data_IF_850887075160
#
_entry.id   IF_850887075160
#
_cell.length_a   1.000
_cell.length_b   1.000
_cell.length_c   1.000
_cell.angle_alpha   90.00
_cell.angle_beta   90.00
_cell.angle_gamma   90.00
#
_symmetry.space_group_name_H-M   'P 1'
#
loop_
_entity.id
_entity.type
_entity.pdbx_description
1 polymer ?
#
# COMPACT_ATOMS: atom_id res chain seq x y z
N UNK A 1 -67.32 -3.13 -2.72
CA UNK A 1 -67.99 -3.78 -3.61
C UNK A 1 -66.29 -3.89 -4.60
N UNK A 2 -65.89 -5.24 -4.84
CA UNK A 2 -64.59 -5.70 -5.57
C UNK A 2 -62.91 -4.61 -5.26
N UNK A 3 -62.30 -5.25 -5.21
CA UNK A 3 -62.20 -6.47 -5.43
C UNK A 3 -60.25 -6.94 -5.66
N UNK A 4 -59.48 -7.84 -4.83
CA UNK A 4 -58.79 -8.67 -4.76
C UNK A 4 -57.40 -8.54 -6.04
N UNK A 5 -56.27 -7.96 -5.62
CA UNK A 5 -55.28 -8.43 -6.74
C UNK A 5 -53.85 -8.65 -5.91
N UNK A 6 -54.43 -9.43 -4.67
CA UNK A 6 -53.09 -10.37 -4.09
C UNK A 6 -53.04 -11.67 -5.05
N UNK A 7 -51.35 -11.88 -5.25
CA UNK A 7 -51.31 -12.95 -5.57
C UNK A 7 -51.29 -13.38 -7.10
N UNK A 8 -49.69 -13.17 -7.72
CA UNK A 8 -49.23 -13.73 -8.86
C UNK A 8 -47.79 -13.69 -8.87
N UNK A 9 -46.86 -13.38 -8.23
CA UNK A 9 -45.77 -13.60 -7.99
C UNK A 9 -45.01 -13.96 -6.78
N UNK A 10 -45.53 -15.44 -6.74
CA UNK A 10 -44.76 -16.20 -5.79
C UNK A 10 -44.44 -17.66 -6.44
N UNK A 11 -43.69 -18.16 -7.55
CA UNK A 11 -43.57 -19.08 -8.14
C UNK A 11 -42.28 -19.15 -9.00
N UNK A 12 -41.52 -18.65 -8.19
CA UNK A 12 -39.85 -18.86 -8.64
C UNK A 12 -38.56 -19.21 -7.66
N UNK A 13 -39.26 -19.91 -6.88
CA UNK A 13 -38.42 -20.62 -5.43
C UNK A 13 -38.49 -22.24 -6.04
N UNK A 14 -38.01 -22.89 -6.52
CA UNK A 14 -37.35 -24.58 -7.10
C UNK A 14 -36.95 -24.49 -8.02
N UNK A 15 -35.77 -24.22 -8.28
CA UNK A 15 -34.72 -25.25 -9.76
C UNK A 15 -33.64 -24.69 -9.61
N UNK A 16 -33.12 -24.17 -8.74
CA UNK A 16 -31.24 -24.50 -8.49
C UNK A 16 -30.72 -25.59 -7.40
N UNK A 17 -30.72 -26.70 -7.50
CA UNK A 17 -30.23 -27.46 -6.86
C UNK A 17 -30.50 -29.36 -7.31
N UNK A 18 -29.31 -29.37 -8.08
CA UNK A 18 -29.23 -30.35 -9.02
C UNK A 18 -27.59 -30.31 -10.03
N UNK A 19 -26.60 -30.35 -9.19
CA UNK A 19 -25.26 -30.46 -10.21
C UNK A 19 -24.06 -29.69 -9.87
N UNK A 20 -23.89 -29.85 -8.53
CA UNK A 20 -22.26 -29.67 -8.61
C UNK A 20 -21.62 -30.98 -7.73
N UNK A 21 -20.95 -32.31 -8.44
CA UNK A 21 -20.51 -33.24 -7.80
C UNK A 21 -19.70 -33.88 -9.14
N UNK A 22 -18.76 -33.30 -9.28
CA UNK A 22 -17.77 -33.82 -10.78
C UNK A 22 -16.33 -32.95 -10.91
N UNK A 23 -15.65 -33.90 -10.36
CA UNK A 23 -13.94 -33.80 -9.88
C UNK A 23 -13.25 -32.94 -11.53
N UNK A 24 -12.67 -31.84 -10.47
CA UNK A 24 -11.18 -31.92 -11.52
C UNK A 24 -9.94 -31.96 -10.04
N UNK A 25 -9.37 -32.89 -10.19
CA UNK A 25 -8.35 -33.34 -10.82
C UNK A 25 -7.20 -32.26 -10.83
N UNK A 26 -6.22 -32.29 -9.86
CA UNK A 26 -5.00 -31.32 -9.67
C UNK A 26 -4.56 -31.72 -11.15
N UNK A 27 -3.91 -30.65 -11.76
CA UNK A 27 -3.17 -30.34 -12.94
C UNK A 27 -1.99 -30.11 -12.00
N UNK A 28 -0.84 -31.03 -12.42
CA UNK A 28 0.39 -30.90 -11.53
C UNK A 28 1.17 -30.02 -13.29
N UNK A 29 1.09 -29.01 -12.88
CA UNK A 29 2.00 -27.58 -13.44
C UNK A 29 3.28 -28.51 -13.25
N UNK A 30 4.00 -29.33 -13.96
CA UNK A 30 5.20 -29.61 -14.68
C UNK A 30 6.06 -28.56 -15.51
N UNK A 31 6.90 -27.86 -14.32
CA UNK A 31 7.49 -26.74 -14.72
C UNK A 31 8.59 -27.50 -15.78
N UNK A 32 8.78 -26.79 -17.14
CA UNK A 32 9.68 -27.83 -17.90
C UNK A 32 11.19 -27.38 -18.35
N UNK A 33 11.58 -26.26 -16.93
CA UNK A 33 12.59 -25.77 -16.68
C UNK A 33 13.82 -26.05 -15.17
N UNK A 34 13.75 -27.65 -15.23
CA UNK A 34 14.50 -28.25 -14.26
C UNK A 34 15.87 -28.88 -15.91
N UNK A 35 16.94 -28.30 -15.88
CA UNK A 35 17.90 -28.70 -16.40
C UNK A 35 18.98 -30.02 -15.29
N UNK A 36 18.99 -31.05 -16.63
CA UNK A 36 19.71 -32.42 -15.85
C UNK A 36 21.08 -32.24 -16.37
N UNK A 37 21.68 -31.39 -15.25
CA UNK A 37 23.13 -31.42 -14.71
C UNK A 37 23.71 -31.38 -13.83
N UNK A 38 23.74 -32.43 -13.19
CA UNK A 38 25.22 -32.64 -12.27
C UNK A 38 24.96 -34.08 -11.78
N UNK A 39 25.03 -35.09 -12.53
CA UNK A 39 25.67 -36.42 -11.31
C UNK A 39 26.92 -35.93 -10.72
N UNK A 40 27.03 -36.47 -9.31
CA UNK A 40 27.95 -36.73 -8.37
C UNK A 40 27.58 -36.38 -7.11
N UNK A 41 26.79 -38.07 -6.85
CA UNK A 41 26.55 -38.60 -5.52
C UNK A 41 28.42 -38.93 -4.99
N UNK A 42 29.04 -38.08 -4.75
CA UNK A 42 30.85 -37.94 -3.74
C UNK A 42 30.36 -37.79 -2.83
N UNK A 43 30.70 -39.07 -1.72
CA UNK A 43 31.04 -39.02 -0.11
C UNK A 43 31.48 -37.78 0.20
N UNK A 44 30.70 -37.12 1.32
CA UNK A 44 31.36 -35.33 1.72
C UNK A 44 31.90 -36.64 3.15
N UNK A 45 33.44 -36.16 3.13
CA UNK A 45 33.84 -36.97 4.72
C UNK A 45 33.68 -35.93 5.57
N UNK A 46 33.58 -36.60 6.58
CA UNK A 46 33.10 -36.30 8.09
C UNK A 46 33.73 -34.46 8.56
N UNK A 47 33.30 -34.11 8.86
CA UNK A 47 33.41 -32.84 9.08
C UNK A 47 34.36 -32.89 10.61
N UNK A 48 35.95 -32.29 10.47
CA UNK A 48 36.93 -32.70 11.70
C UNK A 48 36.76 -31.26 12.19
N UNK A 49 37.63 -30.74 13.04
CA UNK A 49 37.41 -29.56 14.10
C UNK A 49 37.95 -28.50 13.48
N UNK A 50 37.35 -27.18 13.42
CA UNK A 50 37.83 -26.26 12.50
C UNK A 50 38.94 -25.61 13.08
N UNK A 51 40.10 -25.03 12.63
CA UNK A 51 40.95 -24.61 13.82
C UNK A 51 40.68 -22.98 13.95
N UNK A 52 41.45 -22.99 15.41
CA UNK A 52 40.97 -21.83 15.73
C UNK A 52 42.00 -20.71 15.09
N UNK A 53 41.29 -19.36 14.62
CA UNK A 53 41.58 -17.89 14.02
C UNK A 53 43.19 -18.03 15.10
N UNK A 54 44.48 -17.55 14.54
CA UNK A 54 45.39 -16.60 15.55
C UNK A 54 45.49 -15.89 16.45
N UNK A 55 45.60 -15.58 17.49
CA UNK A 55 45.53 -14.86 18.31
C UNK A 55 46.16 -13.51 18.12
N UNK A 56 45.29 -12.29 17.52
CA UNK A 56 46.10 -11.33 16.89
C UNK A 56 47.02 -10.44 18.05
N UNK A 57 47.94 -10.12 18.18
CA UNK A 57 48.53 -9.43 19.41
C UNK A 57 47.95 -8.18 19.21
N UNK A 58 47.92 -6.81 19.89
CA UNK A 58 48.37 -5.80 19.49
C UNK A 58 49.04 -5.38 19.60
N UNK A 59 49.59 -4.39 18.76
CA UNK A 59 51.25 -4.01 18.55
C UNK A 59 50.76 -2.31 19.38
N UNK A 60 51.64 -1.64 20.12
CA UNK A 60 51.61 -0.78 21.15
C UNK A 60 52.39 -0.25 20.16
N UNK A 61 52.12 1.47 19.75
CA UNK A 61 53.03 2.38 20.21
C UNK A 61 53.13 3.14 18.63
N UNK A 62 53.80 4.53 18.54
CA UNK A 62 53.27 5.89 19.79
C UNK A 62 52.57 6.31 19.18
N UNK A 63 52.26 7.31 19.93
CA UNK A 63 51.30 8.46 20.14
C UNK A 63 52.48 9.56 19.34
N UNK A 64 51.47 10.43 18.53
CA UNK A 64 52.06 12.33 18.42
C UNK A 64 51.75 12.38 17.43
N UNK A 65 51.12 13.87 17.53
CA UNK A 65 51.11 15.27 16.23
C UNK A 65 50.20 15.47 15.26
N UNK A 66 48.59 15.76 15.41
CA UNK A 66 48.25 17.04 14.79
C UNK A 66 48.53 17.06 13.62
N UNK A 67 47.29 17.56 13.07
CA UNK A 67 46.64 18.26 12.03
C UNK A 67 45.20 18.59 12.25
N UNK A 68 44.48 19.61 12.70
CA UNK A 68 43.69 19.64 12.61
C UNK A 68 43.16 20.04 11.65
N UNK A 69 42.73 18.90 9.89
CA UNK A 69 41.87 19.38 8.91
C UNK A 69 40.46 19.97 9.89
N UNK A 70 40.10 20.87 9.46
CA UNK A 70 39.09 22.09 9.17
C UNK A 70 38.49 21.42 8.40
N UNK A 71 37.55 20.66 8.36
CA UNK A 71 36.45 19.67 7.98
C UNK A 71 35.35 20.67 7.26
N UNK A 72 36.42 21.69 6.70
CA UNK A 72 35.13 21.95 5.55
C UNK A 72 33.56 21.81 5.65
N UNK A 73 32.45 21.63 6.34
CA UNK A 73 31.49 21.79 5.88
C UNK A 73 31.14 22.05 4.44
N UNK A 74 30.79 21.11 3.90
CA UNK A 74 30.10 21.26 2.44
C UNK A 74 28.77 22.33 2.68
N UNK A 75 28.87 23.12 2.10
CA UNK A 75 27.38 24.72 2.27
C UNK A 75 26.44 23.20 2.00
N UNK A 76 25.46 23.21 3.16
CA UNK A 76 24.10 22.11 2.64
C UNK A 76 23.25 22.91 1.51
N UNK A 77 23.35 21.94 0.57
CA UNK A 77 22.87 22.19 -0.84
C UNK A 77 21.18 22.10 0.11
N UNK A 78 20.79 23.26 -0.23
CA UNK A 78 19.46 23.56 0.33
C UNK A 78 18.89 22.79 -0.64
N UNK A 79 18.18 21.61 -1.07
CA UNK A 79 17.54 21.17 -2.17
C UNK A 79 16.50 21.99 -1.95
N UNK A 80 15.72 22.30 -3.72
CA UNK A 80 14.64 23.09 -3.68
C UNK A 80 13.53 21.97 -2.92
N UNK A 81 12.85 22.50 -1.54
CA UNK A 81 11.46 22.19 -1.67
C UNK A 81 10.53 21.52 -2.87
N UNK A 82 10.17 20.13 -2.98
CA UNK A 82 9.05 19.68 -4.11
C UNK A 82 8.11 20.67 -4.10
N UNK A 83 6.96 20.98 -5.25
CA UNK A 83 6.11 21.05 -4.85
C UNK A 83 4.99 20.48 -4.63
N UNK A 84 3.78 20.69 -4.02
CA UNK A 84 2.85 19.71 -3.59
C UNK A 84 2.54 18.67 -5.08
N UNK A 85 2.80 19.48 -6.42
CA UNK A 85 2.37 18.66 -7.34
C UNK A 85 3.66 17.95 -8.03
N UNK A 86 4.52 17.96 -7.84
CA UNK A 86 5.80 17.28 -7.37
C UNK A 86 5.78 16.57 -6.81
N UNK A 87 5.34 16.08 -5.46
CA UNK A 87 5.29 15.05 -4.36
C UNK A 87 4.26 14.29 -4.78
N UNK A 88 2.80 14.78 -5.10
CA UNK A 88 2.16 13.59 -6.12
C UNK A 88 2.47 13.33 -6.83
N UNK A 89 2.88 13.68 -7.73
CA UNK A 89 3.77 13.16 -8.87
C UNK A 89 4.55 11.97 -8.71
N UNK A 90 5.56 12.46 -7.80
CA UNK A 90 6.50 11.63 -7.40
C UNK A 90 6.21 9.65 -6.57
N UNK A 91 5.00 10.57 -5.89
CA UNK A 91 4.01 9.33 -4.99
C UNK A 91 3.03 8.06 -5.96
N UNK A 92 2.84 8.95 -7.51
CA UNK A 92 2.12 7.76 -8.18
C UNK A 92 2.85 7.30 -9.46
N UNK A 93 4.53 7.86 -9.51
CA UNK A 93 5.57 6.95 -9.93
C UNK A 93 5.69 5.81 -9.37
N UNK A 94 6.39 6.15 -7.57
CA UNK A 94 6.65 5.24 -6.79
C UNK A 94 5.86 4.00 -6.69
N UNK A 95 4.25 4.48 -6.40
CA UNK A 95 3.13 3.40 -6.33
C UNK A 95 3.64 2.78 -7.77
N UNK A 96 3.01 3.02 -9.23
CA UNK A 96 3.56 2.19 -10.30
C UNK A 96 4.73 1.22 -10.22
N UNK A 97 5.53 1.98 -10.38
CA UNK A 97 7.01 0.64 -10.14
C UNK A 97 6.94 -0.81 -9.53
N UNK A 98 5.56 -0.74 -8.06
CA UNK A 98 5.22 -1.86 -7.22
C UNK A 98 4.18 -2.43 -8.21
N UNK A 99 4.06 -1.82 -8.90
CA UNK A 99 2.20 -2.99 -9.56
C UNK A 99 3.20 -4.38 -9.79
N UNK A 100 2.08 -5.36 -9.88
CA UNK A 100 2.76 -6.61 -10.02
C UNK A 100 3.68 -7.20 -8.76
N UNK A 101 4.26 -6.57 -7.90
CA UNK A 101 4.74 -6.81 -6.49
C UNK A 101 3.76 -7.99 -6.21
N UNK A 102 4.06 -9.62 -5.66
CA UNK A 102 3.44 -9.99 -5.33
C UNK A 102 4.34 -10.36 -3.58
N UNK A 103 3.58 -10.81 -2.52
CA UNK A 103 3.34 -11.25 -1.08
C UNK A 103 4.85 -10.71 -0.74
N UNK A 104 5.47 -9.77 -1.05
CA UNK A 104 6.34 -8.97 -0.60
C UNK A 104 6.14 -7.85 0.43
N UNK A 105 5.19 -7.32 0.72
CA UNK A 105 4.56 -6.32 1.41
C UNK A 105 3.54 -7.21 2.25
N UNK A 106 3.08 -6.60 3.47
CA UNK A 106 1.66 -6.31 4.03
C UNK A 106 0.74 -4.82 3.92
N UNK A 107 -0.06 -5.17 4.23
CA UNK A 107 -0.72 -3.98 4.00
C UNK A 107 -0.32 -2.42 4.67
N UNK A 108 0.25 -2.22 6.05
CA UNK A 108 1.12 -1.41 6.59
C UNK A 108 2.27 -1.15 6.13
N UNK A 109 3.10 -2.83 5.61
CA UNK A 109 4.10 -1.85 4.83
C UNK A 109 4.16 -1.48 3.62
N UNK A 110 3.07 -1.57 2.68
CA UNK A 110 3.39 -0.73 1.17
C UNK A 110 2.59 0.57 1.82
N UNK A 111 1.68 1.16 2.17
CA UNK A 111 1.13 2.35 2.88
C UNK A 111 2.58 2.79 3.55
N UNK A 112 3.18 2.70 4.03
CA UNK A 112 4.59 2.55 5.15
C UNK A 112 5.60 3.03 4.31
N UNK A 113 6.03 1.98 3.34
CA UNK A 113 7.00 2.26 2.00
C UNK A 113 7.16 3.34 1.31
N UNK A 114 5.39 3.46 0.76
CA UNK A 114 5.33 4.61 0.32
C UNK A 114 5.83 5.81 0.38
N UNK A 115 5.20 5.59 1.82
CA UNK A 115 5.18 7.54 2.59
C UNK A 115 6.48 7.37 2.61
N UNK A 116 7.33 6.57 2.93
CA UNK A 116 8.84 6.48 3.32
C UNK A 116 9.61 6.99 2.36
N UNK A 117 9.64 6.40 0.91
CA UNK A 117 10.47 6.86 0.27
C UNK A 117 10.24 7.97 -0.46
N UNK A 118 9.01 8.68 -0.35
CA UNK A 118 8.61 9.80 -0.92
C UNK A 118 8.71 11.06 0.40
N UNK A 119 9.82 11.01 1.66
CA UNK A 119 9.75 11.50 2.82
C UNK A 119 8.23 12.26 3.87
N UNK A 120 7.23 11.64 3.22
CA UNK A 120 6.12 12.13 3.71
C UNK A 120 5.48 11.87 5.28
N UNK A 121 6.50 10.57 5.70
CA UNK A 121 6.31 10.00 7.14
C UNK A 121 6.89 11.07 8.43
N UNK A 122 5.54 11.39 8.98
CA UNK A 122 6.63 12.27 10.41
C UNK A 122 7.31 11.37 11.24
N UNK A 123 8.49 12.66 11.48
CA UNK A 123 9.25 11.80 12.55
C UNK A 123 9.65 11.06 13.13
N UNK A 124 10.29 10.04 13.35
CA UNK A 124 10.53 9.19 14.35
C UNK A 124 9.25 8.12 14.44
N UNK A 125 8.43 7.83 13.37
CA UNK A 125 7.18 6.67 13.15
C UNK A 125 7.46 5.59 12.32
N UNK A 126 8.03 4.65 12.91
CA UNK A 126 7.82 2.89 12.47
C UNK A 126 7.24 2.52 11.84
N UNK A 127 6.63 1.49 10.62
CA UNK A 127 6.48 1.13 10.01
C UNK A 127 4.77 0.36 11.08
N UNK A 128 5.27 -0.26 12.13
CA UNK A 128 3.78 -0.84 12.59
C UNK A 128 3.24 -0.07 13.05
N UNK A 129 3.09 1.46 13.41
CA UNK A 129 2.64 2.57 13.77
C UNK A 129 1.49 3.26 12.60
N UNK A 130 1.98 3.16 11.39
CA UNK A 130 1.44 4.02 10.41
C UNK A 130 0.65 3.15 9.72
N UNK A 131 -0.41 2.78 9.70
CA UNK A 131 -1.40 2.31 9.29
C UNK A 131 -2.44 3.31 8.54
N UNK A 132 -3.24 2.67 7.98
CA UNK A 132 -4.50 3.30 6.76
C UNK A 132 -5.37 4.11 8.17
N UNK A 133 -5.73 3.13 9.14
CA UNK A 133 -6.05 4.05 10.10
C UNK A 133 -5.74 5.26 10.96
N UNK A 134 -4.60 4.99 11.27
CA UNK A 134 -3.70 6.29 11.96
C UNK A 134 -3.27 7.29 11.14
N UNK A 135 -3.25 7.07 9.69
CA UNK A 135 -3.35 7.94 8.33
C UNK A 135 -4.84 8.94 8.28
N UNK A 136 -5.76 8.07 8.65
CA UNK A 136 -6.68 8.59 8.01
C UNK A 136 -7.22 9.89 9.90
N UNK A 137 -6.95 9.23 10.57
CA UNK A 137 -7.33 9.80 11.95
C UNK A 137 -6.10 10.96 11.87
N UNK A 138 -5.46 10.96 11.72
CA UNK A 138 -4.12 12.09 11.83
C UNK A 138 -4.70 13.16 10.39
N UNK A 139 -5.01 12.71 9.36
CA UNK A 139 -5.48 13.75 8.45
C UNK A 139 -7.31 14.03 8.37
N UNK A 140 -7.62 13.78 9.33
CA UNK A 140 -8.96 14.45 10.10
C UNK A 140 -8.88 15.38 11.40
N UNK A 141 -7.68 15.33 11.87
CA UNK A 141 -7.37 16.06 12.90
C UNK A 141 -6.83 17.45 12.53
N UNK A 142 -5.81 17.18 11.36
CA UNK A 142 -5.15 17.99 9.91
C UNK A 142 -6.53 18.86 9.31
N UNK A 143 -7.78 18.41 9.01
CA UNK A 143 -8.48 19.05 7.72
C UNK A 143 -8.52 18.65 6.47
N UNK A 144 -7.52 17.46 6.10
CA UNK A 144 -7.02 16.68 4.99
C UNK A 144 -7.70 15.98 4.32
N UNK A 145 -8.68 15.60 5.13
CA UNK A 145 -9.79 14.18 4.75
C UNK A 145 -10.75 15.28 3.15
N UNK A 146 -10.77 15.11 1.73
CA UNK A 146 -11.49 15.68 1.34
C UNK A 146 -12.67 14.69 0.88
N UNK A 147 -13.91 15.33 0.40
CA UNK A 147 -14.55 14.64 -0.57
C UNK A 147 -14.18 13.73 -1.89
N UNK A 148 -14.33 12.42 -2.36
CA UNK A 148 -14.23 11.68 -2.98
C UNK A 148 -14.21 11.94 -4.77
N UNK A 149 -15.30 12.98 -4.48
CA UNK A 149 -15.33 13.79 -6.23
C UNK A 149 -14.21 14.80 -6.37
N UNK A 150 -13.57 14.96 -4.84
CA UNK A 150 -12.48 16.59 -5.21
C UNK A 150 -11.14 15.66 -4.99
N UNK A 151 -11.00 14.30 -5.44
CA UNK A 151 -9.74 13.31 -5.37
C UNK A 151 -8.76 13.75 -6.47
N UNK A 152 -7.32 14.23 -6.28
CA UNK A 152 -6.48 13.90 -7.44
C UNK A 152 -5.29 13.14 -7.41
N UNK A 153 -4.67 12.76 -8.43
CA UNK A 153 -3.55 12.10 -8.82
C UNK A 153 -2.70 12.23 -7.55
N UNK A 154 -1.97 11.39 -6.94
CA UNK A 154 -1.49 11.60 -5.34
C UNK A 154 -2.01 11.43 -4.72
N UNK A 155 -3.11 11.64 -4.05
CA UNK A 155 -4.04 11.45 -2.85
C UNK A 155 -4.53 10.38 -2.37
N UNK A 156 -4.74 9.90 -1.41
CA UNK A 156 -4.96 8.31 -0.93
C UNK A 156 -5.63 8.38 -0.52
N UNK A 157 -6.32 6.99 -0.76
CA UNK A 157 -7.66 6.72 -0.99
C UNK A 157 -7.47 5.83 0.53
N UNK A 158 -8.70 5.42 1.23
CA UNK A 158 -8.69 5.09 2.61
C UNK A 158 -10.08 3.80 2.10
N UNK A 159 -9.91 2.91 2.22
CA UNK A 159 -10.91 1.79 1.97
C UNK A 159 -11.29 0.46 2.76
N UNK A 160 -12.33 -0.25 2.83
CA UNK A 160 -12.58 -1.39 3.81
C UNK A 160 -11.66 -2.53 2.88
N UNK A 161 -11.19 -3.11 3.14
CA UNK A 161 -10.42 -4.43 2.11
C UNK A 161 -11.44 -5.50 2.40
N UNK A 162 -12.36 -5.96 1.20
CA UNK A 162 -12.58 -7.12 1.09
C UNK A 162 -12.21 -8.40 1.60
N UNK A 163 -10.96 -8.60 1.71
CA UNK A 163 -10.32 -10.07 2.01
C UNK A 163 -9.66 -9.68 3.36
N UNK A 164 -10.01 -8.67 4.20
CA UNK A 164 -9.29 -8.49 5.55
C UNK A 164 -7.84 -8.85 5.49
N UNK A 165 -7.38 -7.79 4.49
CA UNK A 165 -5.79 -7.60 3.84
C UNK A 165 -4.96 -7.78 4.99
N UNK A 166 -4.31 -8.82 5.30
CA UNK A 166 -2.90 -8.80 6.16
C UNK A 166 -3.43 -9.46 7.58
N UNK A 167 -1.86 -10.06 7.63
CA UNK A 167 -1.64 -11.43 9.09
C UNK A 167 -2.52 -10.48 10.43
N UNK A 168 -2.47 -9.50 10.51
CA UNK A 168 -3.34 -8.51 11.22
C UNK A 168 -4.34 -7.88 10.35
N UNK A 169 -5.26 -7.82 10.19
CA UNK A 169 -6.16 -6.63 9.72
C UNK A 169 -6.07 -5.48 10.66
N UNK A 170 -6.01 -4.02 9.99
CA UNK A 170 -5.37 -3.16 10.59
C UNK A 170 -6.71 -3.24 11.40
N UNK A 171 -6.56 -2.60 12.66
CA UNK A 171 -7.64 -2.70 14.12
C UNK A 171 -9.21 -2.42 13.06
N UNK A 172 -9.08 -1.60 12.49
CA UNK A 172 -10.80 -1.23 11.70
C UNK A 172 -10.75 -2.00 10.33
N UNK A 173 -9.81 -2.61 9.59
CA UNK A 173 -10.29 -3.55 8.20
C UNK A 173 -9.91 -2.33 7.63
N UNK A 174 -9.22 -1.75 7.48
CA UNK A 174 -8.91 -0.67 6.63
C UNK A 174 -7.58 -0.73 5.87
N UNK A 175 -7.59 -0.62 4.68
CA UNK A 175 -6.35 -0.36 3.38
C UNK A 175 -6.38 0.88 2.83
N UNK A 176 -4.80 1.03 2.56
CA UNK A 176 -4.66 2.61 1.51
C UNK A 176 -4.03 2.23 0.47
N UNK A 177 -4.52 2.88 -0.41
CA UNK A 177 -4.23 3.08 -2.47
C UNK A 177 -3.27 4.83 -2.60
N UNK A 178 -2.54 4.49 -3.40
CA UNK A 178 -2.16 6.16 -4.58
C UNK A 178 -3.46 6.16 -4.97
N UNK A 179 -4.39 7.44 -5.77
CA UNK A 179 -4.62 7.76 -6.41
C UNK A 179 -4.17 7.62 -7.52
N UNK A 180 -4.27 7.50 -8.96
CA UNK A 180 -3.09 6.91 -9.86
C UNK A 180 -3.89 7.92 -11.01
N UNK A 181 -5.37 7.72 -11.23
CA UNK A 181 -5.88 8.82 -11.91
C UNK A 181 -7.59 9.10 -11.65
N UNK A 182 -8.20 10.00 -11.94
CA UNK A 182 -9.51 10.35 -11.82
C UNK A 182 -9.84 10.75 -13.44
N UNK A 183 -11.00 9.93 -13.63
CA UNK A 183 -11.50 10.20 -15.14
C UNK A 183 -13.40 9.44 -14.65
N UNK A 184 -13.71 10.06 -15.60
CA UNK A 184 -15.42 10.06 -15.76
C UNK A 184 -15.90 9.48 -15.15
N UNK A 185 -15.78 10.44 -13.42
CA UNK A 185 -16.42 10.13 -12.31
C UNK A 185 -15.89 8.93 -11.68
N UNK A 186 -14.70 7.81 -12.35
CA UNK A 186 -14.13 7.03 -11.54
C UNK A 186 -12.61 7.08 -11.09
N UNK A 187 -12.44 6.23 -9.66
CA UNK A 187 -10.95 6.67 -9.22
C UNK A 187 -10.61 5.44 -9.80
N UNK A 188 -9.09 5.94 -10.41
CA UNK A 188 -8.42 4.79 -10.52
C UNK A 188 -7.26 4.49 -9.12
N UNK A 189 -6.69 3.56 -8.61
CA UNK A 189 -5.71 3.91 -7.67
C UNK A 189 -4.87 2.62 -7.60
N UNK A 190 -3.72 2.75 -6.96
CA UNK A 190 -2.46 1.33 -6.60
C UNK A 190 -2.89 1.48 -5.30
N UNK A 191 -3.10 -0.30 -4.74
CA UNK A 191 -3.02 -0.41 -3.43
C UNK A 191 -2.46 -2.03 -3.44
N UNK A 192 -2.09 -2.43 -2.34
CA UNK A 192 -1.62 -3.71 -1.69
C UNK A 192 -3.11 -4.16 -1.68
N UNK A 193 -3.58 -5.42 -1.86
CA UNK A 193 -4.68 -5.93 -2.01
C UNK A 193 -4.89 -7.78 -2.54
N UNK A 194 -5.10 -8.40 -1.36
CA UNK A 194 -5.12 -9.82 -1.56
C UNK A 194 -3.89 -10.41 -2.11
N UNK A 195 -2.42 -10.11 -1.13
CA UNK A 195 -1.20 -10.47 -1.45
C UNK A 195 -0.37 -9.93 -2.78
N UNK A 196 -1.38 -8.90 -3.32
CA UNK A 196 -0.03 -8.55 -4.53
C UNK A 196 -0.64 -6.98 -4.57
N UNK A 197 0.27 -6.16 -4.99
CA UNK A 197 0.40 -4.23 -5.43
C UNK A 197 -0.51 -4.45 -7.28
N UNK A 198 -1.95 -4.09 -6.70
CA UNK A 198 -2.16 -3.87 -8.33
C UNK A 198 -2.91 -2.10 -8.49
N UNK A 199 -3.48 -2.44 -9.96
CA UNK A 199 -4.80 -1.28 -10.52
C UNK A 199 -6.09 -1.81 -9.56
N UNK A 200 -6.51 -0.88 -8.71
CA UNK A 200 -7.85 -0.42 -8.05
C UNK A 200 -9.14 0.42 -8.55
N UNK A 201 -9.78 0.56 -8.62
CA UNK A 201 -10.69 1.71 -8.77
C UNK A 201 -11.88 1.20 -7.41
N UNK A 202 -12.59 2.28 -7.89
CA UNK A 202 -13.72 2.65 -7.45
C UNK A 202 -14.32 4.31 -7.68
N UNK A 203 -16.01 3.61 -7.43
CA UNK A 203 -16.98 5.00 -8.36
C UNK A 203 -17.11 4.84 -10.18
N UNK A 204 -17.69 5.06 -10.17
CA UNK A 204 -17.95 4.94 -12.23
C UNK A 204 -18.91 3.57 -12.55
N UNK A 205 -19.74 3.55 -13.74
CA UNK A 205 -20.33 2.36 -13.82
C UNK A 205 -19.77 1.48 -15.16
N UNK A 206 -18.77 1.86 -15.49
CA UNK A 206 -17.65 1.38 -16.64
C UNK A 206 -16.50 1.16 -16.10
N UNK A 207 -16.46 -0.60 -15.74
CA UNK A 207 -15.06 -1.40 -15.90
C UNK A 207 -14.51 -0.67 -16.71
N UNK A 208 -13.08 -0.49 -16.01
CA UNK A 208 -12.26 -0.53 -17.08
C UNK A 208 -11.30 -1.59 -17.29
N UNK A 209 -11.23 -2.24 -17.00
CA UNK A 209 -11.44 -3.52 -17.49
C UNK A 209 -10.32 -4.97 -16.35
N UNK A 210 -10.35 -6.56 -17.31
CA UNK A 210 -9.75 -7.38 -15.78
C UNK A 210 -8.88 -6.66 -15.34
N UNK A 211 -7.84 -6.06 -15.43
CA UNK A 211 -6.73 -6.10 -14.59
C UNK A 211 -6.78 -4.96 -13.64
N UNK A 212 -8.08 -4.95 -13.54
CA UNK A 212 -8.57 -3.28 -11.96
C UNK A 212 -9.30 -4.51 -11.12
N UNK A 213 -9.27 -3.91 -9.73
CA UNK A 213 -9.86 -4.69 -9.04
C UNK A 213 -10.90 -3.93 -8.46
N UNK A 214 -11.89 -4.04 -8.34
CA UNK A 214 -13.31 -3.32 -7.61
C UNK A 214 -13.40 -3.60 -6.11
N UNK A 215 -13.10 -1.73 -6.50
CA UNK A 215 -13.36 -1.74 -4.10
C UNK A 215 -14.67 -0.65 -3.82
N UNK A 216 -15.17 -1.85 -3.09
CA UNK A 216 -16.69 -1.45 -3.30
C UNK A 216 -16.79 -0.24 -2.09
N UNK A 217 -16.25 0.04 -1.25
CA UNK A 217 -16.45 0.95 -0.05
C UNK A 217 -15.29 1.91 0.24
N UNK A 218 -15.25 2.94 -0.61
CA UNK A 218 -14.03 3.89 0.54
C UNK A 218 -14.55 4.76 1.55
N UNK A 219 -13.90 5.04 2.27
CA UNK A 219 -14.19 5.15 3.51
C UNK A 219 -13.65 7.04 3.26
N UNK A 220 -12.58 7.21 2.71
CA UNK A 220 -11.81 8.56 2.92
C UNK A 220 -10.98 8.63 1.75
N UNK A 221 -10.99 10.06 1.44
CA UNK A 221 -9.58 10.27 0.48
C UNK A 221 -8.67 11.38 1.40
N UNK A 222 -7.61 11.49 1.55
CA UNK A 222 -7.09 12.09 1.95
C UNK A 222 -5.91 13.08 0.78
N UNK A 223 -5.84 14.40 1.18
CA UNK A 223 -5.29 15.38 0.56
C UNK A 223 -3.48 15.37 0.68
N UNK A 224 -3.02 14.93 -0.24
CA UNK A 224 -1.39 15.15 -0.08
C UNK A 224 -1.09 15.97 -0.06
N UNK A 225 -0.39 17.15 0.84
CA UNK A 225 0.38 18.49 0.36
C UNK A 225 -0.16 19.36 0.00
N UNK A 226 -1.74 19.17 0.71
CA UNK A 226 -2.37 20.78 0.79
C UNK A 226 -2.39 20.86 1.87
N UNK A 227 -2.17 22.08 1.94
CA UNK A 227 -1.98 22.78 3.46
C UNK A 227 -3.45 22.32 4.08
N UNK A 228 -3.45 22.45 5.78
CA UNK A 228 -4.41 22.63 6.26
C UNK A 228 -6.04 23.08 6.32
N UNK A 229 -7.10 22.60 6.02
CA UNK A 229 -7.95 23.87 5.51
C UNK A 229 -8.33 24.00 6.60
N UNK A 230 -7.76 25.76 6.81
CA UNK A 230 -8.03 26.37 7.66
C UNK A 230 -9.13 27.04 7.27
N UNK A 231 -10.18 26.53 8.35
CA UNK A 231 -11.70 26.15 8.74
C UNK A 231 -12.57 27.49 7.86
N UNK A 232 -13.51 27.56 7.37
CA UNK A 232 -14.36 28.61 6.77
C UNK A 232 -14.75 28.91 8.16
N UNK A 233 -14.01 30.40 8.35
CA UNK A 233 -14.75 31.11 8.92
C UNK A 233 -16.28 31.27 9.38
N UNK A 234 -16.96 30.67 10.00
CA UNK A 234 -18.16 30.38 10.81
C UNK A 234 -18.62 32.02 10.51
N UNK A 235 -19.05 32.56 9.67
CA UNK A 235 -19.49 34.25 9.87
C UNK A 235 -20.75 33.84 10.23
N UNK A 236 -20.92 33.73 11.92
CA UNK A 236 -22.45 33.90 12.65
C UNK A 236 -22.54 35.36 12.87
N UNK A 237 -22.79 36.28 11.91
CA UNK A 237 -23.21 37.63 11.93
C UNK A 237 -24.54 36.95 12.64
N UNK A 238 -24.74 37.71 13.89
CA UNK A 238 -25.89 37.75 14.63
C UNK A 238 -26.22 38.98 15.53
N UNK A 239 -26.63 39.61 14.54
CA UNK A 239 -26.67 41.18 14.89
C UNK A 239 -28.27 41.16 15.84
N UNK A 240 -28.25 41.66 16.86
CA UNK A 240 -29.28 42.86 17.63
C UNK A 240 -29.20 42.74 19.51
#
# INVERSE_FOLDING_TARGET
>A
MEGCQIGRILVLAAAVLMGCHGAMRGTRVEAPWIHPMLGGAQDLPQSGPRPRPPEVRPAEGPSKVGTQARARTPPALALPRASTDETRAELVESARRLVGVVRSFDERSFLWHIMRVNALLPRGVMASSWTAAALLDAAQKEGRVVPTRDAAPGDIIVFECPSGCGAAASEKGLAAGVVERVADGRIEFIAYVEGQVQRCWCEGDKDPGPSFRRIQKVVAVVAVGAPPLTGSAKGGGGGM
#
